data_IF_896754062028
#
_entry.id   IF_896754062028
#
_cell.length_a   1.000
_cell.length_b   1.000
_cell.length_c   1.000
_cell.angle_alpha   90.00
_cell.angle_beta   90.00
_cell.angle_gamma   90.00
#
_symmetry.space_group_name_H-M   'P 1'
#
loop_
_entity.id
_entity.type
_entity.pdbx_description
1 polymer ?
#
# COMPACT_ATOMS: atom_id res chain seq x y z
N UNK A 1 10.78 -0.18 8.06
CA UNK A 1 10.62 -0.56 6.72
C UNK A 1 11.17 -1.85 5.76
N UNK A 2 12.52 -1.88 6.09
CA UNK A 2 14.06 -2.79 6.09
C UNK A 2 13.33 -4.03 6.10
N UNK A 3 12.95 -4.49 7.26
CA UNK A 3 12.93 -6.14 7.40
C UNK A 3 11.38 -6.56 6.98
N UNK A 4 10.24 -5.86 7.09
CA UNK A 4 9.29 -5.76 6.33
C UNK A 4 9.09 -5.92 4.76
N UNK A 5 9.65 -5.55 4.07
CA UNK A 5 10.19 -5.80 2.55
C UNK A 5 10.65 -6.48 2.58
N UNK A 6 11.66 -7.08 3.24
CA UNK A 6 12.21 -8.30 3.25
C UNK A 6 11.35 -9.58 3.23
N UNK A 7 10.29 -9.14 4.29
CA UNK A 7 9.22 -10.71 4.47
C UNK A 7 8.25 -10.49 3.31
N UNK A 8 7.64 -9.47 2.71
CA UNK A 8 6.76 -9.40 1.48
C UNK A 8 7.73 -9.64 0.42
N UNK A 9 8.83 -9.44 -0.20
CA UNK A 9 9.61 -9.71 -1.21
C UNK A 9 9.13 -11.55 -1.80
N UNK A 10 9.27 -12.55 -0.99
CA UNK A 10 9.15 -13.48 -0.86
C UNK A 10 7.55 -14.07 -1.53
N UNK A 11 6.81 -13.26 -1.29
CA UNK A 11 5.16 -13.86 -1.33
C UNK A 11 5.16 -14.25 -3.02
N UNK A 12 4.50 -14.95 -3.48
CA UNK A 12 4.35 -15.45 -4.87
C UNK A 12 3.79 -14.59 -5.69
N UNK A 13 2.77 -13.26 -4.64
CA UNK A 13 2.11 -12.42 -5.79
C UNK A 13 3.04 -11.11 -5.64
N UNK A 14 3.83 -11.21 -5.19
CA UNK A 14 5.05 -10.01 -5.23
C UNK A 14 6.20 -10.16 -6.49
N UNK A 15 6.13 -9.22 -7.17
CA UNK A 15 6.98 -8.94 -8.23
C UNK A 15 8.08 -8.68 -7.94
N UNK A 16 8.26 -6.98 -7.39
CA UNK A 16 9.37 -6.92 -6.92
C UNK A 16 8.98 -5.97 -5.21
N UNK A 17 9.80 -5.66 -4.28
CA UNK A 17 9.64 -4.74 -2.99
C UNK A 17 11.11 -4.32 -2.94
N UNK A 18 11.27 -3.10 -2.55
CA UNK A 18 12.11 -1.88 -2.04
C UNK A 18 11.83 -1.44 -0.75
N UNK A 19 12.80 -0.37 -0.60
CA UNK A 19 12.42 0.66 0.19
C UNK A 19 13.17 1.99 -0.45
N UNK A 20 12.56 2.87 -0.76
CA UNK A 20 12.98 4.13 -1.04
C UNK A 20 14.20 4.65 -0.09
N UNK A 21 14.61 5.53 -0.49
CA UNK A 21 15.93 6.74 -0.52
C UNK A 21 15.61 7.15 0.67
N UNK A 22 14.03 7.64 0.43
CA UNK A 22 13.14 8.54 2.07
C UNK A 22 12.41 7.58 2.76
N UNK A 23 12.62 5.99 2.83
CA UNK A 23 12.26 5.08 3.60
C UNK A 23 10.81 4.71 3.53
N UNK A 24 10.34 5.30 2.17
CA UNK A 24 8.83 4.54 1.76
C UNK A 24 8.80 2.88 1.40
N UNK A 25 8.38 2.34 1.96
CA UNK A 25 8.09 0.99 0.89
C UNK A 25 7.44 0.85 -0.05
N UNK A 26 8.20 0.11 -1.21
CA UNK A 26 7.56 0.15 -2.45
C UNK A 26 7.70 -1.56 -2.81
N UNK A 27 6.06 -2.14 -3.19
CA UNK A 27 5.81 -3.09 -3.82
C UNK A 27 4.93 -3.57 -4.89
N UNK A 28 5.60 -3.83 -5.66
CA UNK A 28 4.82 -4.34 -6.87
C UNK A 28 4.17 -5.41 -6.98
N UNK A 29 3.01 -5.67 -7.28
CA UNK A 29 2.44 -6.71 -7.64
C UNK A 29 2.52 -7.42 -8.43
N UNK A 30 2.81 -8.60 -9.08
CA UNK A 30 2.36 -9.54 -10.64
C UNK A 30 0.78 -9.81 -10.75
N UNK A 31 -0.10 -9.47 -10.18
CA UNK A 31 -1.21 -9.10 -10.36
C UNK A 31 -2.27 -7.74 -10.76
N UNK A 32 -3.21 -7.43 -11.32
CA UNK A 32 -3.49 -6.10 -10.74
C UNK A 32 -4.45 -5.86 -9.95
N UNK A 33 -4.29 -4.97 -8.61
CA UNK A 33 -5.58 -4.96 -7.78
C UNK A 33 -6.54 -4.07 -8.07
N UNK A 34 -8.17 -4.79 -8.33
CA UNK A 34 -9.02 -4.15 -8.76
C UNK A 34 -9.37 -2.77 -7.70
N UNK A 35 -9.85 -1.72 -7.71
CA UNK A 35 -10.57 -1.04 -7.02
C UNK A 35 -11.20 -1.24 -6.20
N UNK A 36 -12.29 -2.37 -6.23
CA UNK A 36 -13.19 -2.58 -4.97
C UNK A 36 -12.47 -3.70 -4.42
N UNK A 37 -11.04 -4.13 -4.82
CA UNK A 37 -10.36 -5.06 -4.04
C UNK A 37 -9.78 -4.22 -3.08
N UNK A 38 -9.01 -2.93 -3.48
CA UNK A 38 -8.34 -2.00 -2.50
C UNK A 38 -9.12 -1.48 -1.66
N UNK A 39 -10.69 -0.98 -2.12
CA UNK A 39 -11.25 0.09 -0.74
C UNK A 39 -11.96 -1.45 -0.19
N UNK A 40 -12.02 -2.79 -0.14
CA UNK A 40 -12.83 -3.55 0.71
C UNK A 40 -11.58 -3.84 1.94
N UNK A 41 -9.95 -3.77 1.18
CA UNK A 41 -9.31 -4.12 2.44
C UNK A 41 -8.83 -2.18 3.11
N UNK A 42 -9.29 -1.06 2.65
CA UNK A 42 -9.25 -0.05 3.47
C UNK A 42 -10.56 -0.18 4.62
N UNK A 43 -11.87 -0.56 4.06
CA UNK A 43 -12.73 -0.57 4.90
C UNK A 43 -12.17 -1.71 6.11
N UNK A 44 -11.66 -3.26 5.86
CA UNK A 44 -11.18 -3.64 6.96
C UNK A 44 -10.36 -3.38 7.70
N UNK A 45 -9.55 -2.10 7.51
CA UNK A 45 -8.39 -1.57 8.39
C UNK A 45 -8.86 -0.26 9.01
N UNK A 46 -10.13 0.18 8.58
CA UNK A 46 -11.03 1.58 8.96
C UNK A 46 -10.03 2.48 8.15
N UNK A 47 -9.69 2.54 6.84
CA UNK A 47 -9.15 3.75 6.34
C UNK A 47 -9.94 3.75 5.02
N UNK A 48 -9.81 5.45 4.48
CA UNK A 48 -10.64 5.88 4.04
C UNK A 48 -9.96 6.05 2.38
N UNK A 49 -10.58 5.09 1.34
CA UNK A 49 -9.61 5.57 0.05
C UNK A 49 -10.12 6.55 -0.98
N UNK A 50 -9.17 7.71 -1.04
CA UNK A 50 -9.30 8.59 -1.75
C UNK A 50 -8.46 8.43 -3.43
N UNK A 51 -9.49 9.36 -4.17
CA UNK A 51 -8.02 9.25 -5.60
C UNK A 51 -7.71 10.78 -5.68
N UNK A 52 -6.46 10.87 -6.22
CA UNK A 52 -5.58 11.71 -5.79
C UNK A 52 -5.22 12.11 -7.41
N UNK A 53 -5.49 12.96 -7.57
CA UNK A 53 -5.53 14.00 -8.97
C UNK A 53 -5.46 13.29 -10.30
N UNK A 54 -5.99 11.45 -10.27
CA UNK A 54 -5.98 11.00 -11.16
C UNK A 54 -6.81 9.42 -10.59
N UNK A 55 -8.13 9.19 -11.83
CA UNK A 55 -8.74 7.49 -11.86
C UNK A 55 -7.77 6.92 -11.38
N UNK A 56 -6.36 6.75 -11.74
CA UNK A 56 -5.40 5.65 -11.69
C UNK A 56 -4.73 5.39 -10.28
N UNK A 57 -4.82 6.48 -9.48
CA UNK A 57 -4.12 6.60 -8.21
C UNK A 57 -4.92 6.25 -7.12
N UNK A 58 -4.99 5.20 -6.13
CA UNK A 58 -5.93 4.91 -5.43
C UNK A 58 -4.67 5.17 -3.92
N UNK A 59 -5.40 6.74 -3.00
CA UNK A 59 -4.76 6.88 -1.54
C UNK A 59 -5.04 6.24 -0.57
N UNK A 60 -4.87 5.54 0.57
CA UNK A 60 -5.37 5.23 1.58
C UNK A 60 -5.21 5.81 2.83
N UNK A 61 -6.18 6.41 3.25
CA UNK A 61 -5.77 7.96 4.53
C UNK A 61 -6.60 7.17 6.02
N UNK A 62 -5.53 7.28 6.73
CA UNK A 62 -5.82 7.05 8.33
C UNK A 62 -6.78 8.23 8.60
N UNK A 63 -7.55 7.77 9.85
CA UNK A 63 -9.05 8.43 10.58
C UNK A 63 -8.14 10.11 10.92
N UNK A 64 -6.96 10.36 10.56
CA UNK A 64 -6.74 12.15 11.01
C UNK A 64 -5.84 12.25 9.74
N UNK A 65 -6.62 11.87 8.23
CA UNK A 65 -6.19 12.09 6.93
C UNK A 65 -4.79 11.83 6.51
N UNK A 66 -3.72 10.99 7.42
CA UNK A 66 -2.70 10.87 7.05
C UNK A 66 -2.60 9.85 5.89
N UNK A 67 -1.48 10.01 4.52
CA UNK A 67 -1.71 9.23 3.52
C UNK A 67 -0.77 7.91 4.47
N UNK A 68 -1.58 6.37 3.73
CA UNK A 68 -0.98 5.48 4.55
C UNK A 68 -0.39 4.59 3.30
N UNK A 69 -1.19 4.55 2.49
CA UNK A 69 -0.40 4.25 0.97
C UNK A 69 -1.62 4.11 -0.29
N UNK A 70 -0.58 4.45 -1.03
CA UNK A 70 -1.01 4.83 -2.64
C UNK A 70 -0.64 3.82 -3.36
N UNK A 71 -1.70 2.70 -3.92
CA UNK A 71 -1.97 1.99 -4.81
C UNK A 71 -2.20 3.23 -6.52
N UNK A 72 -0.84 3.01 -7.50
CA UNK A 72 -0.20 3.27 -8.62
C UNK A 72 -0.70 2.26 -9.38
N UNK A 73 -1.29 2.47 -10.86
CA UNK A 73 -1.16 1.56 -11.58
C UNK A 73 -2.05 -0.01 -11.59
N UNK A 74 -2.96 0.27 -10.60
CA UNK A 74 -3.62 -1.32 -9.70
C UNK A 74 -2.42 -1.98 -9.52
N UNK A 75 -1.36 -1.82 -9.31
CA UNK A 75 -0.29 -3.51 -9.08
C UNK A 75 1.30 -2.66 -8.73
N UNK A 76 1.15 -1.15 -7.94
CA UNK A 76 2.02 -0.94 -7.23
C UNK A 76 1.69 -0.14 -6.33
N UNK A 77 2.18 -0.67 -4.89
CA UNK A 77 1.88 -0.42 -3.80
C UNK A 77 3.17 0.93 -3.09
N UNK A 78 2.77 1.75 -2.76
CA UNK A 78 3.71 3.17 -2.43
C UNK A 78 3.46 3.05 -0.85
N UNK A 79 4.20 2.42 0.01
CA UNK A 79 3.71 2.35 1.82
C UNK A 79 4.26 3.88 2.54
N UNK A 80 3.10 4.10 2.96
CA UNK A 80 3.97 5.58 3.92
C UNK A 80 4.64 5.07 5.23
N UNK A 81 5.65 5.52 5.45
CA UNK A 81 6.80 5.84 6.71
C UNK A 81 6.44 6.52 7.48
N UNK A 82 5.77 7.23 7.55
CA UNK A 82 5.16 8.87 8.18
C UNK A 82 5.27 7.59 9.86
N UNK A 83 4.96 8.39 10.65
CA UNK A 83 4.67 7.77 12.35
C UNK A 83 3.06 8.15 12.13
N UNK A 84 3.44 7.10 12.84
CA UNK A 84 1.57 6.54 13.48
C UNK A 84 0.89 5.22 11.96
N UNK A 85 1.15 5.34 10.41
CA UNK A 85 0.57 4.97 9.52
C UNK A 85 1.83 4.20 9.46
N UNK A 86 2.55 3.64 9.74
CA UNK A 86 3.21 2.32 9.13
C UNK A 86 2.94 0.68 9.72
N UNK A 87 2.16 0.74 10.62
CA UNK A 87 1.78 -0.22 11.03
C UNK A 87 0.51 -0.54 10.23
N UNK A 88 -0.53 0.45 9.72
CA UNK A 88 -1.94 0.40 8.88
C UNK A 88 -0.80 -0.29 7.42
N UNK A 89 -0.16 0.63 7.10
CA UNK A 89 0.37 0.70 5.49
C UNK A 89 0.89 -0.90 5.30
N UNK A 90 1.76 -1.43 6.43
CA UNK A 90 1.75 -3.17 6.22
C UNK A 90 0.75 -3.87 6.37
N UNK A 91 -0.43 -3.44 6.96
CA UNK A 91 -1.61 -4.66 7.55
C UNK A 91 -1.84 -4.45 5.69
N UNK A 92 -2.25 -3.55 5.08
CA UNK A 92 -2.86 -2.85 3.63
C UNK A 92 -1.76 -4.18 2.67
N UNK A 93 -0.66 -3.90 2.78
CA UNK A 93 -0.11 -4.51 1.95
C UNK A 93 -0.25 -5.91 2.11
N UNK A 94 -0.25 -6.37 3.48
CA UNK A 94 -0.50 -7.95 3.61
C UNK A 94 -1.78 -8.37 2.79
N UNK A 95 -2.48 -7.30 2.92
CA UNK A 95 -4.19 -7.70 2.34
C UNK A 95 -4.21 -7.97 0.81
N UNK A 96 -3.26 -7.46 0.34
CA UNK A 96 -2.55 -7.08 -1.39
C UNK A 96 -2.26 -8.30 -1.99
N UNK A 97 -1.18 -8.89 -0.78
CA UNK A 97 -0.56 -9.90 -1.41
C UNK A 97 -1.16 -11.31 -1.36
#
# INVERSE_FOLDING_TARGET
MRKLIKEVKNKRSVAYATVSPRGRGIVHLKKEVSEAGFRKACAQLGLTPSFEGSKRNLTALDSRGQMVATLVDNNLLILSNEGGVKRAAMELAALMI
#
